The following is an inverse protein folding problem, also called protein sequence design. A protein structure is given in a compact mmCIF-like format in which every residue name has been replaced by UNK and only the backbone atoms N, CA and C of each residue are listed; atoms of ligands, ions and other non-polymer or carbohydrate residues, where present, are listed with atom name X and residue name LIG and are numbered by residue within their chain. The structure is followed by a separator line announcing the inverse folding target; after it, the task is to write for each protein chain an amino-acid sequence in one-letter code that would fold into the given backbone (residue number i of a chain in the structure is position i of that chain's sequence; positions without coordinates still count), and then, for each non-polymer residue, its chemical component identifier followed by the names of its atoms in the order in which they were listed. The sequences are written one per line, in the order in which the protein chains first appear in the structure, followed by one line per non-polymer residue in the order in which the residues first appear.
data_IF_781633297672
#
_entry.id   IF_781633297672
#
_cell.length_a   1.000
_cell.length_b   1.000
_cell.length_c   1.000
_cell.angle_alpha   90.00
_cell.angle_beta   90.00
_cell.angle_gamma   90.00
#
_symmetry.space_group_name_H-M   'P 1'
#
loop_
_entity.id
_entity.type
_entity.pdbx_description
1 polymer ?
#
# COMPACT_ATOMS: atom_id res chain seq x y z
N UNK A 1 38.51 -27.91 -44.74
CA UNK A 1 38.67 -29.32 -44.86
C UNK A 1 37.89 -29.83 -43.77
N UNK A 2 36.94 -30.23 -43.60
CA UNK A 2 36.18 -31.91 -43.47
C UNK A 2 35.32 -31.30 -42.36
N UNK A 3 34.63 -31.83 -41.56
CA UNK A 3 33.64 -32.32 -43.10
C UNK A 3 32.25 -33.30 -42.50
N UNK A 4 30.81 -32.64 -42.36
CA UNK A 4 30.07 -33.37 -42.59
C UNK A 4 29.42 -35.10 -41.56
N UNK A 5 28.74 -35.20 -41.22
CA UNK A 5 27.79 -36.33 -40.76
C UNK A 5 26.28 -36.28 -40.59
N UNK A 6 25.81 -36.44 -41.24
CA UNK A 6 24.12 -36.63 -41.13
C UNK A 6 23.82 -38.40 -40.68
N UNK A 7 23.02 -38.26 -40.02
CA UNK A 7 22.20 -39.50 -40.04
C UNK A 7 20.57 -39.56 -39.47
N UNK A 8 20.30 -39.98 -40.61
CA UNK A 8 19.20 -40.22 -41.09
C UNK A 8 18.44 -41.77 -40.15
N UNK A 9 17.11 -41.65 -39.89
CA UNK A 9 16.08 -42.56 -39.30
C UNK A 9 15.66 -42.70 -38.30
N UNK A 10 14.52 -43.62 -38.49
CA UNK A 10 13.48 -44.14 -39.38
C UNK A 10 12.14 -44.60 -39.00
N UNK A 11 11.34 -44.24 -39.20
CA UNK A 11 10.00 -44.31 -38.91
C UNK A 11 9.36 -45.67 -38.65
N UNK A 12 8.90 -45.95 -38.04
CA UNK A 12 7.94 -47.48 -38.12
C UNK A 12 6.41 -47.20 -36.99
N UNK A 13 5.54 -46.96 -38.37
CA UNK A 13 3.70 -47.13 -38.13
C UNK A 13 3.93 -48.48 -37.30
N UNK A 14 2.86 -49.26 -36.72
CA UNK A 14 2.58 -50.28 -36.45
C UNK A 14 0.74 -50.06 -36.61
N UNK A 15 0.39 -50.89 -37.12
CA UNK A 15 -1.45 -50.81 -37.18
C UNK A 15 -1.64 -51.74 -36.68
N UNK A 16 -3.44 -51.66 -36.16
CA UNK A 16 -4.10 -52.62 -36.61
C UNK A 16 -4.35 -53.47 -34.72
N UNK A 17 -5.84 -53.49 -34.28
CA UNK A 17 -6.49 -54.07 -34.09
C UNK A 17 -7.82 -54.09 -33.80
N UNK A 18 -8.83 -54.23 -34.68
CA UNK A 18 -10.63 -54.05 -34.84
C UNK A 18 -10.82 -55.71 -33.91
N UNK A 19 -11.75 -55.27 -32.78
CA UNK A 19 -12.42 -56.63 -32.38
C UNK A 19 -13.91 -56.00 -32.15
N UNK A 20 -14.68 -56.54 -32.77
CA UNK A 20 -16.01 -56.56 -33.04
C UNK A 20 -16.77 -57.46 -31.88
N UNK A 21 -17.70 -56.92 -31.12
CA UNK A 21 -18.62 -58.03 -30.71
C UNK A 21 -19.40 -56.98 -29.35
N UNK A 22 -20.59 -56.78 -29.91
CA UNK A 22 -21.90 -57.62 -29.95
C UNK A 22 -22.68 -57.04 -28.76
N UNK A 23 -24.04 -56.92 -29.16
CA UNK A 23 -25.28 -56.28 -28.80
C UNK A 23 -25.64 -57.51 -27.60
N UNK A 24 -26.07 -57.02 -26.42
CA UNK A 24 -27.37 -57.42 -25.93
C UNK A 24 -28.09 -56.95 -25.42
N UNK A 25 -29.25 -56.64 -26.44
CA UNK A 25 -30.58 -55.78 -25.46
C UNK A 25 -31.16 -56.89 -24.58
N UNK A 26 -31.66 -56.04 -23.70
CA UNK A 26 -32.19 -56.49 -22.38
C UNK A 26 -33.60 -55.45 -22.12
N UNK A 27 -34.57 -55.02 -22.38
CA UNK A 27 -35.61 -54.83 -21.89
C UNK A 27 -36.19 -54.98 -21.00
N UNK A 28 -36.83 -54.30 -20.20
CA UNK A 28 -37.62 -54.57 -19.01
C UNK A 28 -37.63 -53.38 -18.44
N UNK A 29 -38.75 -52.33 -18.02
CA UNK A 29 -39.94 -52.46 -17.30
C UNK A 29 -40.42 -51.26 -16.09
N UNK A 30 -41.10 -50.12 -16.93
CA UNK A 30 -41.69 -49.61 -16.35
C UNK A 30 -42.22 -49.22 -14.53
N UNK A 31 -41.52 -48.48 -14.19
CA UNK A 31 -42.09 -47.93 -12.81
C UNK A 31 -42.26 -46.73 -12.33
N UNK A 32 -43.46 -45.93 -12.95
CA UNK A 32 -43.42 -44.31 -12.88
C UNK A 32 -43.89 -44.30 -11.57
N UNK A 33 -42.59 -43.69 -10.69
CA UNK A 33 -42.86 -42.73 -9.71
C UNK A 33 -42.35 -41.06 -9.80
N UNK A 34 -43.28 -40.08 -9.71
CA UNK A 34 -43.89 -38.89 -10.18
C UNK A 34 -42.56 -38.33 -8.83
N UNK A 35 -41.60 -37.98 -9.49
CA UNK A 35 -40.27 -37.20 -8.18
C UNK A 35 -40.22 -36.09 -9.05
N UNK A 36 -40.76 -34.91 -8.49
CA UNK A 36 -40.73 -33.02 -8.35
C UNK A 36 -39.68 -33.07 -8.53
N UNK A 37 -38.47 -33.05 -9.75
CA UNK A 37 -37.11 -32.39 -9.58
C UNK A 37 -37.69 -31.20 -9.15
N UNK A 38 -37.21 -30.86 -7.73
CA UNK A 38 -36.86 -29.48 -7.24
C UNK A 38 -35.47 -29.00 -7.88
N UNK A 39 -35.56 -28.22 -8.80
CA UNK A 39 -34.24 -27.26 -8.75
C UNK A 39 -33.82 -27.36 -8.34
N UNK A 40 -32.22 -27.55 -7.71
CA UNK A 40 -31.34 -27.51 -7.07
C UNK A 40 -30.97 -26.01 -7.49
N UNK A 41 -31.58 -24.99 -7.20
CA UNK A 41 -31.10 -23.57 -7.19
C UNK A 41 -30.11 -23.75 -6.09
N UNK A 42 -28.41 -23.84 -6.66
CA UNK A 42 -27.33 -23.37 -5.70
C UNK A 42 -27.93 -21.89 -5.32
N UNK A 43 -27.40 -21.92 -3.41
CA UNK A 43 -27.83 -20.43 -3.05
C UNK A 43 -26.46 -19.89 -3.61
N UNK A 44 -27.25 -18.47 -4.82
CA UNK A 44 -26.31 -17.67 -5.09
C UNK A 44 -25.46 -17.41 -3.42
N UNK A 45 -24.53 -16.97 -3.29
CA UNK A 45 -23.74 -16.53 -1.90
C UNK A 45 -24.49 -15.22 -1.60
N UNK A 46 -25.40 -14.98 -0.84
CA UNK A 46 -25.99 -14.05 -0.27
C UNK A 46 -24.71 -13.28 0.29
N UNK A 47 -24.68 -11.60 -0.38
CA UNK A 47 -23.74 -11.01 -0.57
C UNK A 47 -23.35 -11.07 1.43
N UNK A 48 -23.06 -10.74 2.03
CA UNK A 48 -22.57 -10.76 3.87
C UNK A 48 -23.32 -9.61 4.33
N UNK A 49 -24.07 -9.60 5.34
CA UNK A 49 -24.86 -8.38 5.68
C UNK A 49 -23.39 -7.38 6.06
N UNK A 50 -23.54 -6.55 5.61
CA UNK A 50 -22.21 -5.20 5.85
C UNK A 50 -22.32 -5.37 8.13
N UNK A 51 -21.21 -5.31 8.23
CA UNK A 51 -21.13 -5.41 9.96
C UNK A 51 -20.97 -3.86 10.07
N UNK A 52 -20.36 -2.82 9.02
CA UNK A 52 -20.22 -1.39 9.45
C UNK A 52 -21.03 -0.66 8.49
N UNK A 53 -22.15 0.23 9.19
CA UNK A 53 -22.58 1.02 7.56
C UNK A 53 -21.66 2.15 6.93
N UNK A 54 -22.44 1.77 5.95
CA UNK A 54 -21.53 2.70 4.55
C UNK A 54 -22.09 4.08 4.99
N UNK A 55 -20.84 4.62 4.07
CA UNK A 55 -20.97 5.82 4.25
C UNK A 55 -22.60 5.75 3.13
N UNK A 56 -23.21 7.76 3.07
CA UNK A 56 -24.06 7.92 2.42
C UNK A 56 -24.07 8.60 0.82
N UNK A 57 -22.70 9.11 0.64
CA UNK A 57 -22.73 9.81 -0.36
C UNK A 57 -21.47 9.63 -1.46
N UNK A 58 -20.90 8.22 -1.50
CA UNK A 58 -20.06 7.94 -2.02
C UNK A 58 -20.43 8.25 -4.23
N UNK A 59 -19.04 8.59 -4.39
CA UNK A 59 -18.92 9.02 -5.99
C UNK A 59 -19.55 7.99 -6.39
N UNK A 60 -19.20 6.87 -6.42
CA UNK A 60 -19.91 5.37 -7.31
C UNK A 60 -20.70 4.42 -6.26
N UNK A 61 -22.11 4.40 -6.21
CA UNK A 61 -22.29 3.29 -5.39
C UNK A 61 -22.17 1.91 -5.41
N UNK A 62 -21.67 1.50 -3.81
CA UNK A 62 -21.27 0.53 -3.64
C UNK A 62 -19.92 0.26 -3.54
N UNK A 63 -18.87 1.76 -4.17
CA UNK A 63 -17.44 1.55 -4.44
C UNK A 63 -17.08 2.52 -3.72
N UNK A 64 -15.81 2.20 -2.55
CA UNK A 64 -15.10 3.20 -2.05
C UNK A 64 -13.79 3.38 -3.12
N UNK A 65 -13.73 4.57 -3.56
CA UNK A 65 -12.94 5.35 -4.51
C UNK A 65 -11.97 5.87 -3.59
N UNK A 66 -10.42 5.02 -3.59
CA UNK A 66 -9.72 5.31 -2.69
C UNK A 66 -8.17 5.86 -3.23
N UNK A 67 -7.88 7.06 -3.13
CA UNK A 67 -6.85 8.36 -3.50
C UNK A 67 -5.62 7.38 -2.87
N UNK A 68 -4.40 6.55 -3.12
CA UNK A 68 -3.07 6.13 -2.51
C UNK A 68 -2.04 6.67 -3.83
N UNK A 69 -1.09 6.96 -3.39
CA UNK A 69 0.30 7.15 -4.38
C UNK A 69 0.95 6.21 -5.01
N UNK A 70 0.48 4.73 -4.18
CA UNK A 70 1.10 3.34 -4.87
C UNK A 70 2.94 3.63 -5.17
N UNK A 71 3.97 4.21 -4.45
CA UNK A 71 5.04 3.93 -4.62
C UNK A 71 5.85 4.40 -3.13
N UNK A 72 5.33 3.94 -1.97
CA UNK A 72 5.60 4.01 -0.71
C UNK A 72 5.69 2.77 0.08
N UNK A 73 6.19 1.54 -0.66
CA UNK A 73 6.25 0.52 0.07
C UNK A 73 7.03 0.52 1.78
N UNK A 74 6.66 -0.34 2.77
CA UNK A 74 5.55 -1.29 2.65
C UNK A 74 3.80 -1.06 3.00
N UNK A 75 4.09 0.48 3.09
CA UNK A 75 2.15 0.99 2.73
C UNK A 75 1.41 1.03 1.55
N UNK A 76 1.89 1.18 0.56
CA UNK A 76 1.54 1.35 -0.59
C UNK A 76 2.09 1.47 -1.83
N UNK A 77 2.41 0.58 -2.04
CA UNK A 77 3.07 0.45 -3.93
C UNK A 77 2.38 -0.58 -4.76
N UNK A 78 3.05 -0.74 -6.15
CA UNK A 78 2.40 -1.77 -6.92
C UNK A 78 3.62 -2.31 -7.02
N UNK A 79 2.88 -3.80 -6.88
CA UNK A 79 3.71 -5.23 -6.84
C UNK A 79 4.06 -5.52 -8.14
N UNK A 80 5.30 -5.56 -8.28
CA UNK A 80 5.96 -5.62 -9.96
C UNK A 80 5.62 -7.04 -10.54
N UNK A 81 5.25 -7.70 -10.06
CA UNK A 81 4.47 -9.43 -10.61
C UNK A 81 3.22 -9.15 -11.25
N UNK A 82 2.41 -8.77 -10.48
CA UNK A 82 0.99 -8.68 -10.78
C UNK A 82 0.71 -7.31 -11.16
N UNK A 83 0.93 -6.11 -11.19
CA UNK A 83 1.04 -4.77 -11.60
C UNK A 83 -0.29 -4.11 -10.22
N UNK A 84 -0.41 -5.00 -9.93
CA UNK A 84 -1.53 -4.58 -8.73
C UNK A 84 -1.30 -3.48 -7.31
N UNK A 85 -2.13 -2.70 -6.97
CA UNK A 85 -1.79 -2.01 -5.82
C UNK A 85 -1.67 -2.76 -4.47
N UNK A 86 -0.58 -3.10 -3.98
CA UNK A 86 -0.48 -3.87 -2.74
C UNK A 86 -0.27 -2.49 -1.48
N UNK A 87 0.48 -3.41 -0.56
CA UNK A 87 0.73 -3.08 0.94
C UNK A 87 -0.54 -2.70 2.24
N UNK A 88 0.23 -2.62 3.25
CA UNK A 88 -0.16 -2.19 4.62
C UNK A 88 -1.58 -1.75 4.45
N UNK A 89 -1.66 -0.14 3.11
CA UNK A 89 -2.54 0.41 3.41
C UNK A 89 -3.53 0.26 2.54
N UNK A 90 -3.21 -0.71 1.37
CA UNK A 90 -4.17 -1.21 0.27
C UNK A 90 -5.22 -2.30 1.06
N UNK A 91 -3.95 -3.32 2.05
CA UNK A 91 -5.01 -4.04 2.66
C UNK A 91 -6.00 -3.69 3.74
N UNK A 92 -5.53 -2.83 4.37
CA UNK A 92 -6.31 -2.25 5.56
C UNK A 92 -7.65 -1.76 4.81
N UNK A 93 -7.24 -0.43 3.89
CA UNK A 93 -8.76 0.25 3.77
C UNK A 93 -9.35 -1.19 2.50
N UNK A 94 -9.06 -2.11 2.12
CA UNK A 94 -9.84 -3.09 1.28
C UNK A 94 -10.39 -3.85 2.56
N UNK A 95 -9.98 -4.31 3.53
CA UNK A 95 -10.67 -4.72 4.39
C UNK A 95 -12.05 -4.04 5.29
N UNK A 96 -11.56 -2.95 5.12
CA UNK A 96 -12.78 -1.71 6.10
C UNK A 96 -13.57 -1.31 5.34
N UNK A 97 -13.39 -1.49 3.60
CA UNK A 97 -14.18 -1.26 2.57
C UNK A 97 -15.68 -2.30 2.11
N UNK A 98 -14.60 -3.91 2.59
CA UNK A 98 -15.83 -4.99 2.48
C UNK A 98 -16.15 -4.96 4.06
N UNK A 99 -15.74 -4.66 4.78
CA UNK A 99 -16.61 -4.70 6.52
C UNK A 99 -18.27 -3.40 6.32
N UNK A 100 -17.83 -2.49 5.60
CA UNK A 100 -19.03 -1.52 5.14
C UNK A 100 -20.08 -1.84 3.97
N UNK A 101 -19.70 -3.30 3.33
CA UNK A 101 -20.41 -3.94 1.91
C UNK A 101 -19.36 -3.64 0.79
N UNK A 102 -18.73 -2.74 0.41
CA UNK A 102 -18.54 -1.95 -0.47
C UNK A 102 -17.47 -2.41 -0.99
N UNK A 103 -16.69 -2.48 -2.32
CA UNK A 103 -15.47 -3.05 -3.11
C UNK A 103 -14.62 -1.65 -3.16
N UNK A 104 -13.40 -1.67 -2.54
CA UNK A 104 -12.08 -0.74 -2.98
C UNK A 104 -11.71 -0.80 -4.09
N UNK A 105 -12.04 0.37 -4.72
CA UNK A 105 -10.74 1.23 -5.88
C UNK A 105 -9.77 1.73 -5.74
N UNK A 106 -8.43 1.35 -6.07
CA UNK A 106 -7.41 2.11 -5.57
C UNK A 106 -6.56 2.76 -6.82
N UNK A 107 -7.21 4.20 -7.08
CA UNK A 107 -6.60 5.21 -7.95
C UNK A 107 -5.26 5.55 -7.30
N UNK A 108 -4.21 5.30 -8.66
CA UNK A 108 -3.37 6.06 -7.82
C UNK A 108 -2.64 7.98 -8.28
N UNK A 109 -2.42 7.94 -7.19
CA UNK A 109 -2.54 9.67 -6.83
C UNK A 109 -1.18 10.30 -6.91
N UNK A 110 -0.99 11.37 -6.73
CA UNK A 110 0.38 12.04 -7.07
C UNK A 110 0.36 12.88 -5.35
N UNK A 111 1.17 11.87 -3.95
CA UNK A 111 1.01 12.60 -2.91
C UNK A 111 1.05 14.40 -3.11
N UNK A 112 1.76 14.94 -3.44
CA UNK A 112 2.08 16.71 -3.26
C UNK A 112 0.62 16.77 -3.94
N UNK A 113 -0.58 16.25 -4.61
CA UNK A 113 -1.74 16.79 -4.93
C UNK A 113 -3.49 15.85 -4.35
N UNK A 114 -2.63 15.00 -3.97
CA UNK A 114 -3.78 14.30 -3.10
C UNK A 114 -5.04 14.61 -2.20
N UNK A 115 -4.26 15.72 -1.63
CA UNK A 115 -5.31 16.42 -0.60
C UNK A 115 -6.44 17.37 -1.42
N UNK A 116 -5.56 17.90 -2.35
CA UNK A 116 -6.39 19.04 -3.21
C UNK A 116 -7.41 17.81 -3.76
N UNK A 117 -7.19 16.57 -4.71
CA UNK A 117 -7.90 15.66 -5.49
C UNK A 117 -9.08 15.31 -4.28
N UNK A 118 -8.82 15.22 -3.21
CA UNK A 118 -9.66 14.71 -2.04
C UNK A 118 -10.62 15.41 -2.20
N UNK A 119 -10.55 16.50 -1.85
CA UNK A 119 -11.05 18.31 -2.10
C UNK A 119 -11.95 17.94 -2.92
N UNK A 120 -11.35 17.80 -3.98
CA UNK A 120 -11.98 18.00 -5.68
C UNK A 120 -13.16 16.84 -5.91
N UNK A 121 -13.03 15.77 -4.99
CA UNK A 121 -13.84 14.67 -5.60
C UNK A 121 -13.52 13.77 -6.11
N UNK A 122 -12.56 13.49 -6.32
CA UNK A 122 -11.36 12.64 -7.22
C UNK A 122 -11.26 11.40 -6.68
N UNK A 123 -11.69 11.24 -5.63
CA UNK A 123 -11.55 10.41 -4.50
C UNK A 123 -12.61 10.39 -3.13
N UNK A 124 -12.97 9.01 -2.70
CA UNK A 124 -13.76 9.40 -1.46
C UNK A 124 -12.73 9.27 -0.25
N UNK A 125 -12.24 8.42 0.03
CA UNK A 125 -11.18 8.67 0.98
C UNK A 125 -9.68 9.08 0.18
N UNK A 126 -8.70 9.29 0.94
CA UNK A 126 -7.13 9.04 0.93
C UNK A 126 -6.84 8.33 2.36
N UNK A 127 -5.67 7.10 2.02
CA UNK A 127 -5.25 6.00 2.47
C UNK A 127 -3.33 6.19 2.14
N UNK A 128 -2.71 6.93 2.30
CA UNK A 128 -1.21 7.11 1.55
C UNK A 128 -0.26 7.50 2.35
N UNK A 129 -0.05 6.98 3.52
CA UNK A 129 1.24 7.13 4.52
C UNK A 129 1.22 8.59 5.30
N UNK A 130 0.21 9.30 5.13
CA UNK A 130 -0.08 11.12 5.20
C UNK A 130 -0.17 10.87 6.99
N UNK A 131 1.04 11.79 7.14
CA UNK A 131 1.45 12.52 8.25
C UNK A 131 0.14 13.36 8.73
N UNK A 132 -0.61 13.22 9.91
CA UNK A 132 -1.28 14.13 9.97
C UNK A 132 -0.87 15.86 10.79
N UNK A 133 -1.27 16.83 9.86
CA UNK A 133 -0.33 17.96 10.65
C UNK A 133 -1.70 18.96 10.21
N UNK A 134 -1.03 20.34 10.84
CA UNK A 134 -2.21 21.18 10.88
C UNK A 134 -2.91 21.80 9.45
N UNK A 135 -1.19 22.36 8.21
CA UNK A 135 -2.18 22.32 7.37
C UNK A 135 -2.84 21.86 6.61
N UNK A 136 -2.85 19.99 6.57
CA UNK A 136 -3.40 19.39 6.46
C UNK A 136 -4.53 18.75 6.82
N UNK A 137 -5.00 18.97 8.00
CA UNK A 137 -6.34 19.40 8.64
C UNK A 137 -6.99 20.74 8.54
N UNK A 138 -6.31 21.53 8.11
CA UNK A 138 -7.54 23.42 7.79
C UNK A 138 -8.05 22.56 6.58
N UNK A 139 -8.10 21.49 5.63
CA UNK A 139 -8.43 21.31 4.21
C UNK A 139 -9.26 19.60 4.22
N UNK A 140 -8.93 18.43 5.23
CA UNK A 140 -9.46 17.54 5.19
C UNK A 140 -9.93 17.02 6.79
N UNK A 141 -10.25 15.95 7.12
CA UNK A 141 -10.11 15.35 8.75
C UNK A 141 -9.63 14.11 8.43
N UNK A 142 -9.27 13.39 9.43
CA UNK A 142 -8.79 12.60 9.30
C UNK A 142 -8.37 11.24 10.66
N UNK A 143 -9.05 9.92 10.06
CA UNK A 143 -9.12 9.14 10.78
C UNK A 143 -7.83 8.24 11.30
N UNK A 144 -6.95 8.47 12.45
CA UNK A 144 -5.47 8.02 12.72
C UNK A 144 -5.18 6.47 12.75
N UNK A 145 -4.67 5.60 11.49
CA UNK A 145 -4.35 4.28 11.81
C UNK A 145 -3.49 3.80 11.87
N UNK A 146 -1.63 4.60 11.87
CA UNK A 146 -0.72 4.20 11.93
C UNK A 146 0.17 5.38 12.83
N UNK A 147 1.29 5.32 13.04
CA UNK A 147 2.48 6.07 13.73
C UNK A 147 3.79 5.82 13.35
N UNK A 148 4.10 6.80 12.37
CA UNK A 148 5.88 6.88 11.70
C UNK A 148 6.44 7.79 12.49
N UNK A 149 8.12 7.57 12.21
CA UNK A 149 8.79 8.53 12.80
C UNK A 149 9.65 8.60 11.36
N UNK A 150 10.24 9.93 10.91
CA UNK A 150 11.12 10.06 9.75
C UNK A 150 12.99 9.66 10.17
N UNK A 151 13.75 9.04 9.23
CA UNK A 151 14.31 8.43 9.23
C UNK A 151 15.17 8.51 7.91
N UNK A 152 16.56 9.00 7.95
CA UNK A 152 17.46 8.61 7.09
C UNK A 152 18.30 6.84 6.26
N UNK A 153 17.68 7.47 5.51
CA UNK A 153 18.24 5.75 4.54
C UNK A 153 19.72 6.40 3.69
N UNK A 154 20.88 5.40 4.23
CA UNK A 154 22.50 5.93 3.91
C UNK A 154 22.74 4.76 3.55
N UNK A 155 23.69 4.58 2.11
CA UNK A 155 24.57 3.40 2.27
C UNK A 155 24.92 2.71 3.86
N UNK A 156 25.40 1.52 3.38
CA UNK A 156 25.97 0.47 4.39
C UNK A 156 27.21 1.15 4.88
N UNK A 157 27.10 1.38 6.16
CA UNK A 157 28.52 1.61 6.79
C UNK A 157 28.58 3.19 6.86
N UNK A 158 27.96 3.80 6.60
CA UNK A 158 27.39 5.15 7.01
C UNK A 158 28.67 6.29 6.69
N UNK A 159 28.85 5.98 5.63
CA UNK A 159 30.62 6.60 5.28
C UNK A 159 31.11 7.74 5.55
N UNK A 160 29.96 8.43 5.65
CA UNK A 160 29.99 10.16 5.38
C UNK A 160 29.34 10.55 7.69
N UNK A 161 28.88 9.33 8.09
CA UNK A 161 28.54 9.49 9.52
C UNK A 161 27.17 10.05 9.78
N UNK A 162 26.34 10.74 8.70
CA UNK A 162 25.01 11.11 8.78
C UNK A 162 24.25 10.61 9.76
N UNK A 163 23.64 11.54 10.70
CA UNK A 163 23.09 11.21 11.99
C UNK A 163 21.67 11.95 11.75
N UNK A 164 21.81 13.36 11.21
CA UNK A 164 20.39 14.19 11.32
C UNK A 164 20.55 14.97 10.29
N UNK A 165 19.46 15.48 10.23
CA UNK A 165 19.26 16.47 8.70
C UNK A 165 20.69 17.62 8.83
N UNK A 166 21.02 17.99 10.15
CA UNK A 166 21.79 18.90 10.13
C UNK A 166 23.00 18.50 9.55
N UNK A 167 23.56 17.39 9.36
CA UNK A 167 24.80 16.51 9.01
C UNK A 167 24.62 16.90 7.87
N UNK A 168 23.65 17.00 6.96
CA UNK A 168 23.16 17.04 5.20
C UNK A 168 23.91 18.29 4.32
N UNK A 169 24.42 19.70 5.43
CA UNK A 169 25.12 20.31 4.62
C UNK A 169 25.95 20.15 3.80
N UNK A 170 25.35 21.26 2.62
CA UNK A 170 26.36 21.22 1.05
C UNK A 170 26.44 19.40 0.30
N UNK A 171 25.71 18.90 0.79
CA UNK A 171 25.15 17.06 0.32
C UNK A 171 24.03 17.29 -0.20
N UNK A 172 24.18 15.88 -1.53
CA UNK A 172 22.93 16.08 -2.32
C UNK A 172 22.11 14.80 -1.49
N UNK A 173 20.64 15.01 -1.63
CA UNK A 173 19.63 14.36 -0.62
C UNK A 173 18.17 14.01 -1.59
N UNK A 174 17.80 12.97 -1.95
CA UNK A 174 16.87 12.57 -2.29
C UNK A 174 15.20 13.25 -1.47
N UNK A 175 14.48 13.18 -2.01
CA UNK A 175 12.80 13.14 -1.26
C UNK A 175 12.44 13.60 -2.20
N UNK A 176 10.74 12.85 -1.77
CA UNK A 176 9.19 13.01 -2.46
C UNK A 176 9.05 14.14 -2.22
N UNK A 177 8.22 14.86 -3.35
CA UNK A 177 7.38 16.47 -3.26
C UNK A 177 6.65 16.13 -2.38
N UNK A 178 5.91 17.18 -1.48
CA UNK A 178 4.62 17.30 -0.59
C UNK A 178 4.71 16.58 0.71
N UNK A 179 6.12 15.97 0.84
CA UNK A 179 6.22 15.51 2.42
C UNK A 179 6.43 16.35 3.52
N UNK A 180 6.42 15.98 4.47
CA UNK A 180 6.64 16.94 6.09
C UNK A 180 8.24 16.47 5.96
N UNK A 181 9.19 15.13 5.43
CA UNK A 181 10.89 15.29 5.43
C UNK A 181 11.32 16.57 4.20
N UNK A 182 10.50 16.78 2.93
CA UNK A 182 10.78 17.68 2.54
C UNK A 182 10.67 19.01 3.34
N UNK A 183 9.50 19.53 3.68
CA UNK A 183 9.65 20.95 4.76
C UNK A 183 10.53 21.05 5.83
N UNK A 184 11.37 19.39 6.31
CA UNK A 184 12.55 19.67 6.97
C UNK A 184 13.45 20.05 7.07
N UNK A 185 13.70 19.24 5.91
CA UNK A 185 14.96 19.24 4.53
C UNK A 185 15.48 20.74 4.25
N UNK A 186 14.20 21.38 3.87
CA UNK A 186 13.97 23.02 3.47
C UNK A 186 14.50 23.96 4.74
N UNK A 187 14.37 23.47 5.74
CA UNK A 187 14.32 24.19 7.10
C UNK A 187 15.92 23.52 7.70
N UNK A 188 16.13 22.65 7.30
CA UNK A 188 17.28 22.59 7.35
C UNK A 188 18.52 23.15 6.71
N UNK A 189 17.82 23.21 5.04
CA UNK A 189 19.07 24.16 4.54
C UNK A 189 19.35 25.63 5.03
N UNK A 190 17.83 26.06 5.26
CA UNK A 190 17.94 27.34 5.51
C UNK A 190 18.83 27.95 7.24
N UNK A 191 19.06 26.49 7.74
CA UNK A 191 20.00 26.56 9.00
C UNK A 191 21.24 26.18 8.65
N UNK A 192 21.44 25.45 7.59
CA UNK A 192 23.03 25.49 7.04
C UNK A 192 23.29 26.75 6.27
N UNK A 193 22.90 27.90 5.70
CA UNK A 193 23.01 28.69 5.17
C UNK A 193 23.44 30.08 6.22
N UNK A 194 22.12 29.98 7.13
CA UNK A 194 22.15 30.76 8.24
C UNK A 194 23.58 30.47 9.04
N UNK A 195 23.59 29.34 8.97
CA UNK A 195 25.65 28.91 9.62
C UNK A 195 26.90 29.14 9.26
N UNK A 196 26.70 29.75 7.57
CA UNK A 196 27.36 29.95 6.93
C UNK A 196 28.34 28.65 5.80
N UNK A 197 27.49 27.81 6.39
CA UNK A 197 27.77 26.35 5.48
C UNK A 197 26.65 26.48 4.20
N UNK A 198 27.08 25.53 3.27
CA UNK A 198 26.18 24.97 2.04
C UNK A 198 25.04 24.69 2.36
N UNK A 199 24.07 25.25 1.57
CA UNK A 199 22.48 24.47 1.49
C UNK A 199 22.92 23.08 1.29
N UNK A 200 21.55 22.56 1.53
CA UNK A 200 21.17 21.13 1.21
C UNK A 200 21.25 20.91 -0.32
N UNK A 201 21.31 19.78 -1.26
CA UNK A 201 21.42 20.10 -2.25
C UNK A 201 20.16 19.12 -2.73
N UNK A 202 18.83 19.93 -2.59
CA UNK A 202 17.84 18.73 -2.39
C UNK A 202 17.36 18.22 -4.12
N UNK A 203 17.49 16.85 -4.43
CA UNK A 203 16.74 16.16 -5.35
C UNK A 203 15.31 15.89 -5.32
N UNK A 204 13.96 16.61 -5.42
CA UNK A 204 12.99 16.23 -5.37
C UNK A 204 12.37 15.61 -6.70
N UNK A 205 11.67 14.31 -6.23
CA UNK A 205 11.12 13.34 -7.06
C UNK A 205 9.71 13.03 -6.50
N UNK A 206 8.69 12.82 -7.31
CA UNK A 206 7.03 12.86 -7.67
C UNK A 206 7.17 11.09 -6.87
N UNK A 207 7.67 10.05 -7.12
CA UNK A 207 7.23 9.09 -6.57
C UNK A 207 8.17 8.17 -5.85
N UNK A 208 8.53 7.96 -4.26
CA UNK A 208 9.84 7.45 -3.42
C UNK A 208 10.33 6.52 -4.13
N UNK A 209 10.07 5.96 -4.94
CA UNK A 209 10.40 4.60 -5.56
C UNK A 209 12.04 5.00 -6.52
N UNK A 210 11.69 5.94 -6.88
CA UNK A 210 12.44 6.92 -7.82
C UNK A 210 13.30 7.76 -6.79
N UNK A 211 12.84 8.35 -5.81
CA UNK A 211 13.96 8.49 -4.73
C UNK A 211 15.12 8.02 -4.20
N UNK A 212 14.42 6.52 -3.56
CA UNK A 212 15.28 5.74 -3.60
C UNK A 212 16.30 4.75 -4.39
N UNK A 213 16.20 4.98 -6.18
CA UNK A 213 16.99 5.09 -7.48
C UNK A 213 18.17 5.66 -6.84
N UNK A 214 17.83 7.34 -6.44
CA UNK A 214 18.84 8.19 -6.66
C UNK A 214 20.06 7.94 -5.74
N UNK A 215 19.46 7.05 -4.28
CA UNK A 215 20.62 6.27 -3.91
C UNK A 215 21.33 5.21 -4.13
N UNK A 216 20.77 4.08 -4.65
CA UNK A 216 21.15 2.87 -5.17
C UNK A 216 21.80 3.38 -6.18
N UNK A 217 21.60 4.45 -7.41
CA UNK A 217 22.91 4.99 -8.06
C UNK A 217 23.93 5.53 -7.86
N UNK A 218 23.83 6.07 -6.62
CA UNK A 218 24.77 7.07 -5.90
C UNK A 218 24.69 8.43 -6.19
N UNK A 219 23.81 8.83 -6.72
CA UNK A 219 23.38 9.82 -6.99
C UNK A 219 22.85 11.37 -5.99
N UNK A 220 22.77 10.62 -5.18
CA UNK A 220 22.46 11.06 -3.25
C UNK A 220 23.25 10.41 -2.46
N UNK A 221 23.99 11.05 -1.36
CA UNK A 221 24.27 10.22 -0.21
C UNK A 221 23.14 9.61 0.62
N UNK A 222 21.88 9.95 0.57
CA UNK A 222 20.96 9.84 1.71
C UNK A 222 19.51 10.14 0.98
N UNK A 223 19.16 9.41 1.32
CA UNK A 223 17.38 9.65 1.13
C UNK A 223 16.79 10.14 3.08
N UNK A 224 15.41 11.16 3.05
CA UNK A 224 14.82 11.04 3.81
C UNK A 224 13.23 10.95 3.63
N UNK A 225 12.78 9.76 3.92
CA UNK A 225 11.25 9.17 4.45
C UNK A 225 10.73 9.22 5.98
N UNK A 226 9.41 8.32 6.20
CA UNK A 226 9.38 7.16 7.11
C UNK A 226 10.24 6.17 7.60
N UNK A 227 10.47 5.86 8.67
CA UNK A 227 10.78 5.03 8.86
C UNK A 227 10.60 3.69 8.49
N UNK A 228 9.17 3.07 8.36
CA UNK A 228 9.01 2.22 8.10
C UNK A 228 9.34 1.43 6.41
N UNK A 229 9.76 2.94 5.45
CA UNK A 229 9.83 2.64 4.16
C UNK A 229 11.42 2.73 3.90
N UNK A 230 12.43 3.25 4.91
CA UNK A 230 13.58 2.78 5.56
C UNK A 230 14.35 1.04 5.74
N UNK A 231 12.93 1.02 6.84
CA UNK A 231 13.23 -0.72 7.28
C UNK A 231 13.02 -1.65 5.91
N UNK A 232 12.05 -1.60 5.25
CA UNK A 232 11.73 -1.86 3.99
C UNK A 232 13.00 -1.92 2.89
N UNK A 233 13.23 -1.34 2.96
CA UNK A 233 14.37 -0.81 1.63
C UNK A 233 16.19 -1.51 2.70
N UNK A 234 16.11 -1.59 3.61
CA UNK A 234 17.11 -2.66 4.59
C UNK A 234 17.30 -3.99 4.60
N UNK A 235 15.75 -4.48 4.48
CA UNK A 235 15.22 -5.40 4.30
C UNK A 235 15.47 -6.22 2.74
N UNK A 236 14.92 -5.50 2.55
CA UNK A 236 14.85 -5.62 1.06
C UNK A 236 16.26 -5.95 0.26
N UNK A 237 17.55 -4.93 0.62
CA UNK A 237 18.68 -5.34 0.36
C UNK A 237 19.44 -5.10 1.13
N UNK A 238 19.89 -6.46 2.04
CA UNK A 238 20.80 -6.90 2.63
C UNK A 238 22.33 -6.23 2.54
N UNK A 239 23.00 -5.61 3.71
CA UNK A 239 24.36 -5.84 3.39
C UNK A 239 24.17 -3.93 2.37
N UNK A 240 23.40 -3.49 1.60
CA UNK A 240 23.49 -2.16 1.15
C UNK A 240 23.44 -0.98 1.49
N UNK A 241 22.35 -0.80 2.28
CA UNK A 241 21.96 0.58 3.45
C UNK A 241 21.65 0.31 4.88
N UNK A 242 21.96 1.14 5.61
CA UNK A 242 21.33 1.18 6.92
C UNK A 242 20.35 2.56 6.99
N UNK A 243 20.01 2.32 8.22
CA UNK A 243 19.58 3.85 8.74
C UNK A 243 20.69 5.21 9.09
N UNK A 244 20.71 6.26 8.86
CA UNK A 244 20.97 7.14 9.23
C UNK A 244 20.83 7.76 10.72
N UNK A 245 21.80 7.35 11.57
CA UNK A 245 21.21 8.04 12.67
C UNK A 245 20.00 7.55 13.79
N UNK A 246 19.04 8.16 14.08
CA UNK A 246 17.68 7.62 14.36
C UNK A 246 16.40 7.99 14.38
N UNK A 247 15.46 7.34 14.11
CA UNK A 247 14.26 7.51 14.06
C UNK A 247 13.72 9.00 15.04
N UNK A 248 13.03 9.91 14.21
CA UNK A 248 13.11 10.90 14.76
C UNK A 248 11.48 11.84 15.00
N UNK A 249 10.69 12.68 15.07
CA UNK A 249 9.56 13.53 14.68
C UNK A 249 8.43 12.38 14.29
N UNK A 250 8.28 11.16 15.27
CA UNK A 250 7.41 10.59 15.42
C UNK A 250 5.37 11.53 15.53
N UNK A 251 4.96 10.70 14.77
CA UNK A 251 3.45 11.46 14.38
C UNK A 251 2.54 10.46 13.66
N UNK A 252 1.53 10.80 13.58
CA UNK A 252 0.04 9.97 13.57
C UNK A 252 0.07 9.82 12.00
N UNK A 253 0.33 8.94 11.16
CA UNK A 253 -0.49 8.85 10.61
C UNK A 253 -2.26 9.16 10.00
N UNK A 254 -2.82 9.45 8.84
CA UNK A 254 -4.29 9.77 9.02
C UNK A 254 -4.93 8.82 7.84
N UNK A 255 -6.27 8.32 7.64
CA UNK A 255 -6.90 8.25 6.68
C UNK A 255 -7.88 9.36 6.41
N UNK A 256 -7.47 10.07 5.07
CA UNK A 256 -8.37 11.34 4.94
C UNK A 256 -9.57 11.50 4.26
N UNK A 257 -10.28 12.26 5.03
CA UNK A 257 -11.53 12.49 4.77
C UNK A 257 -12.14 13.65 3.91
N UNK A 258 -12.87 14.32 3.41
CA UNK A 258 -13.22 15.52 3.37
C UNK A 258 -13.70 15.96 4.15
N UNK A 259 -13.17 17.64 4.21
CA UNK A 259 -13.41 18.84 5.41
C UNK A 259 -15.34 18.25 6.23
N UNK A 260 -15.48 18.24 7.21
CA UNK A 260 -17.03 18.19 7.33
C UNK A 260 -17.81 16.85 6.76
N UNK A 261 -17.34 15.98 6.48
CA UNK A 261 -17.91 14.96 5.54
C UNK A 261 -17.82 14.03 6.91
N UNK A 262 -19.25 14.41 7.81
CA UNK A 262 -19.43 13.13 8.78
C UNK A 262 -19.71 11.47 8.76
N UNK A 263 -20.40 11.32 7.12
CA UNK A 263 -20.92 10.23 7.36
C UNK A 263 -19.49 9.32 6.75
N UNK A 264 -19.23 9.88 5.91
CA UNK A 264 -17.85 8.97 5.53
C UNK A 264 -16.72 8.80 6.84
N UNK A 265 -16.31 10.11 7.29
CA UNK A 265 -15.60 10.14 8.77
C UNK A 265 -15.59 8.96 9.43
N UNK A 266 -17.80 9.06 9.79
CA UNK A 266 -18.07 7.97 11.02
C UNK A 266 -18.20 6.39 10.55
N UNK A 267 -18.20 6.50 8.83
CA UNK A 267 -18.08 4.92 8.52
C UNK A 267 -16.63 4.40 8.69
N UNK A 268 -15.47 5.33 8.00
CA UNK A 268 -13.83 5.02 8.13
C UNK A 268 -13.78 4.59 9.63
N UNK A 269 -13.74 5.38 10.61
CA UNK A 269 -13.46 5.54 11.93
C UNK A 269 -14.44 4.35 12.53
N UNK A 270 -15.11 3.95 11.83
CA UNK A 270 -15.92 2.30 13.02
C UNK A 270 -15.59 1.42 11.86
N UNK A 271 -15.30 0.99 10.77
CA UNK A 271 -14.48 0.21 10.12
C UNK A 271 -13.44 -0.14 10.30
N UNK A 272 -12.35 1.22 11.00
CA UNK A 272 -11.27 1.13 11.63
C UNK A 272 -11.38 0.52 12.83
N UNK A 273 -12.18 0.94 13.44
CA UNK A 273 -12.02 0.26 15.00
C UNK A 273 -12.93 -1.65 15.04
N UNK A 274 -13.53 -1.86 13.95
CA UNK A 274 -14.08 -3.00 13.44
C UNK A 274 -12.45 -4.18 13.37
N UNK A 275 -11.51 -3.33 12.36
CA UNK A 275 -10.29 -3.99 12.18
C UNK A 275 -9.32 -4.27 13.27
N UNK A 276 -9.54 -3.47 14.16
CA UNK A 276 -8.84 -3.55 15.84
C UNK A 276 -9.31 -4.45 16.25
N UNK A 277 -10.87 -4.38 16.19
CA UNK A 277 -11.52 -5.40 17.39
C UNK A 277 -11.58 -7.01 17.45
N UNK A 278 -11.22 -6.83 15.66
CA UNK A 278 -11.28 -8.36 14.93
C UNK A 278 -10.24 -8.82 15.05
N UNK A 279 -8.76 -8.30 15.42
CA UNK A 279 -7.47 -9.14 15.43
C UNK A 279 -7.07 -8.59 13.35
N UNK A 280 -7.96 -7.89 13.04
CA UNK A 280 -7.21 -8.15 11.10
C UNK A 280 -6.37 -6.87 11.27
N UNK A 281 -6.02 -5.73 12.06
CA UNK A 281 -4.86 -4.85 11.98
C UNK A 281 -4.13 -5.33 12.74
N UNK A 282 -3.54 -6.21 13.46
CA UNK A 282 -2.74 -7.27 13.97
C UNK A 282 -1.73 -8.00 13.08
N UNK A 283 -3.27 -9.14 12.62
CA UNK A 283 -2.55 -9.46 11.44
C UNK A 283 -1.99 -8.93 10.31
N UNK A 284 -2.24 -7.60 9.93
CA UNK A 284 -1.87 -6.65 8.76
C UNK A 284 -0.19 -6.61 9.34
N UNK A 285 0.03 -6.12 10.43
CA UNK A 285 1.65 -5.82 10.89
C UNK A 285 1.67 -6.81 10.84
N UNK A 286 1.76 -8.06 11.43
CA UNK A 286 2.73 -9.03 11.00
C UNK A 286 2.59 -9.35 9.78
N UNK A 287 1.70 -9.06 8.56
CA UNK A 287 1.72 -9.61 7.14
C UNK A 287 3.34 -8.73 6.44
N UNK A 288 2.87 -7.63 7.03
CA UNK A 288 3.59 -6.54 6.34
C UNK A 288 5.15 -6.39 7.34
N UNK A 289 5.47 -7.38 8.27
CA UNK A 289 6.70 -7.76 9.14
C UNK A 289 6.80 -5.86 10.08
N UNK A 290 5.96 -5.05 9.96
CA UNK A 290 6.05 -3.93 10.71
C UNK A 290 6.07 -4.03 12.11
N UNK A 291 6.87 -2.42 12.97
CA UNK A 291 6.99 -2.72 14.17
C UNK A 291 5.64 -2.64 15.12
N UNK A 292 5.57 -3.07 15.80
CA UNK A 292 4.37 -2.77 16.97
C UNK A 292 3.89 -1.53 17.39
N UNK A 293 5.32 -1.01 17.84
CA UNK A 293 5.44 0.38 18.05
C UNK A 293 4.56 1.54 17.35
N UNK A 294 4.24 0.96 16.26
CA UNK A 294 3.89 2.13 15.02
C UNK A 294 2.35 1.97 15.00
N UNK A 295 1.82 0.89 15.37
CA UNK A 295 0.38 1.49 16.14
C UNK A 295 -0.31 2.33 16.91
N UNK A 296 -1.26 2.49 16.63
CA UNK A 296 -2.01 3.37 17.07
C UNK A 296 -2.64 3.06 18.11
N UNK A 297 -2.12 3.59 19.43
CA UNK A 297 -3.03 3.46 20.95
C UNK A 297 -4.33 3.78 21.16
N UNK A 298 -4.58 3.19 21.85
CA UNK A 298 -6.42 3.55 22.27
C UNK A 298 -6.48 5.31 23.10
N UNK A 299 -5.18 5.25 23.27
CA UNK A 299 -5.12 6.30 24.49
C UNK A 299 -5.28 8.11 23.08
N UNK A 300 -4.84 7.62 22.17
CA UNK A 300 -5.08 9.36 21.64
C UNK A 300 -5.96 9.64 20.74
N UNK A 301 -7.38 9.14 21.45
CA UNK A 301 -8.52 9.67 21.05
C UNK A 301 -8.87 10.82 21.53
N UNK A 302 -7.92 11.54 22.34
CA UNK A 302 -8.45 12.80 23.22
C UNK A 302 -7.66 13.58 22.28
N UNK A 303 -6.69 13.49 21.98
CA UNK A 303 -5.26 14.57 21.09
C UNK A 303 -5.36 14.90 19.31
N UNK A 304 -6.09 14.40 19.09
CA UNK A 304 -6.04 14.01 17.99
C UNK A 304 -7.62 14.34 16.86
N UNK A 305 -8.60 14.07 18.14
CA UNK A 305 -10.15 15.01 17.44
C UNK A 305 -10.83 16.44 18.02
N UNK A 306 -9.47 16.99 18.70
CA UNK A 306 -9.90 17.64 19.68
C UNK A 306 -8.53 18.70 19.55
N UNK A 307 -8.95 19.54 18.25
CA UNK A 307 -8.11 20.96 18.19
C UNK A 307 -8.48 21.65 16.75
#
# INVERSE_FOLDING_TARGET
MEAISHTKGSRRASKGMLFVGMLILLAMLLAACGGTTAGGTTPTPNPATPTVAPPTDLITPGTLTVGSDTTYPPQEFVDPTTGQATGFDIDLITAMAQSMGLKATIVKANFNTIVDDLVAKRYDVVISAQTINDERKKKVDFVPYFSAGESLLVAQGNPMNLKTVSDLCGLAVGVQDGTVELDDLNTASKACTAAGKQAIKLTILKDQTDVIQLLVNKRVVATYQDSPVTDYYIKLNPGQFETGGSVVNAAAEGISVRKGDTSMFNAIQAAFQRMRSNGTYDSLFTKWQLNASQKISLGDRRTIYTS
#
